data_IF_932762019122
#
_entry.id   IF_932762019122
#
_cell.length_a   1.000
_cell.length_b   1.000
_cell.length_c   1.000
_cell.angle_alpha   90.00
_cell.angle_beta   90.00
_cell.angle_gamma   90.00
#
_symmetry.space_group_name_H-M   'P 1'
#
loop_
_entity.id
_entity.type
_entity.pdbx_description
1 polymer ?
#
# COMPACT_ATOMS: atom_id res chain seq x y z
N UNK A 1 39.15 -20.30 26.94
CA UNK A 1 39.10 -18.75 26.74
C UNK A 1 37.87 -18.07 26.73
N UNK A 2 37.37 -17.41 28.05
CA UNK A 2 36.38 -16.56 27.25
C UNK A 2 36.68 -14.79 26.88
N UNK A 3 36.58 -14.43 25.90
CA UNK A 3 37.18 -12.82 25.73
C UNK A 3 36.02 -11.88 26.78
N UNK A 4 36.08 -11.21 27.69
CA UNK A 4 35.17 -10.06 27.87
C UNK A 4 34.87 -9.34 27.11
N UNK A 5 33.81 -8.81 26.57
CA UNK A 5 33.41 -7.85 25.44
C UNK A 5 33.31 -6.47 26.49
N UNK A 6 34.14 -5.29 26.25
CA UNK A 6 33.07 -4.03 26.97
C UNK A 6 32.69 -3.50 26.43
N UNK A 7 31.54 -2.84 27.36
CA UNK A 7 30.11 -2.10 26.79
C UNK A 7 30.21 -1.43 25.30
N UNK A 8 31.42 -0.90 24.48
CA UNK A 8 31.40 -0.28 23.53
C UNK A 8 31.35 -1.43 22.24
N UNK A 9 31.67 -2.58 22.67
CA UNK A 9 31.80 -4.05 21.51
C UNK A 9 30.48 -4.05 21.36
N UNK A 10 29.93 -4.27 22.58
CA UNK A 10 28.68 -4.48 22.93
C UNK A 10 27.55 -3.25 21.49
N UNK A 11 27.77 -2.03 22.26
CA UNK A 11 26.94 -1.01 21.85
C UNK A 11 27.32 -1.38 19.52
N UNK A 12 29.36 -1.58 19.56
CA UNK A 12 29.34 -1.52 18.37
C UNK A 12 28.89 -2.73 17.44
N UNK A 13 28.81 -4.07 18.23
CA UNK A 13 28.01 -5.33 17.70
C UNK A 13 26.54 -5.12 17.29
N UNK A 14 25.99 -4.20 18.10
CA UNK A 14 24.49 -4.02 17.77
C UNK A 14 24.02 -3.12 16.73
N UNK A 15 25.05 -1.81 16.83
CA UNK A 15 24.56 -1.17 15.79
C UNK A 15 24.63 -1.71 14.44
N UNK A 16 26.05 -2.23 14.04
CA UNK A 16 25.98 -3.54 12.76
C UNK A 16 25.11 -4.28 12.72
N UNK A 17 25.07 -5.28 13.42
CA UNK A 17 23.80 -5.79 13.15
C UNK A 17 22.46 -5.26 12.47
N UNK A 18 22.18 -4.39 13.03
CA UNK A 18 21.56 -3.43 13.15
C UNK A 18 21.24 -2.54 11.17
N UNK A 19 22.35 -2.64 11.33
CA UNK A 19 22.81 -2.11 9.94
C UNK A 19 22.83 -3.15 8.82
N UNK A 20 23.45 -4.80 9.30
CA UNK A 20 23.05 -5.77 8.11
C UNK A 20 21.03 -6.03 8.08
N UNK A 21 20.64 -5.97 9.18
CA UNK A 21 19.02 -5.97 8.79
C UNK A 21 18.49 -4.67 8.31
N UNK A 22 18.69 -4.01 8.19
CA UNK A 22 18.23 -2.83 7.55
C UNK A 22 19.08 -2.88 5.93
N UNK A 23 20.09 -3.27 5.87
CA UNK A 23 20.51 -3.26 4.53
C UNK A 23 19.80 -4.90 3.96
N UNK A 24 19.48 -6.15 4.59
CA UNK A 24 18.88 -7.27 3.59
C UNK A 24 17.55 -6.62 3.47
N UNK A 25 16.57 -6.01 4.24
CA UNK A 25 15.44 -5.59 4.06
C UNK A 25 15.29 -4.58 3.01
N UNK A 26 16.65 -3.65 3.05
CA UNK A 26 16.53 -2.57 1.72
C UNK A 26 16.80 -3.37 0.18
N UNK A 27 17.40 -4.34 0.23
CA UNK A 27 17.66 -4.88 -0.59
C UNK A 27 16.41 -5.87 -0.97
N UNK A 28 16.11 -6.62 -0.35
CA UNK A 28 14.50 -6.95 -0.45
C UNK A 28 13.90 -6.37 -1.73
N UNK A 29 13.55 -4.71 -0.43
CA UNK A 29 12.69 -4.00 -1.30
C UNK A 29 13.13 -3.70 -2.81
N UNK A 30 14.41 -3.23 -2.93
CA UNK A 30 14.98 -3.06 -4.03
C UNK A 30 14.84 -3.81 -5.32
N UNK A 31 15.10 -5.71 -4.90
CA UNK A 31 14.27 -6.42 -5.94
C UNK A 31 13.25 -6.45 -6.12
N UNK A 32 12.07 -6.16 -5.24
CA UNK A 32 10.98 -6.07 -5.10
C UNK A 32 10.58 -4.56 -6.46
N UNK A 33 11.27 -3.75 -6.11
CA UNK A 33 10.72 -2.51 -7.06
C UNK A 33 11.21 -2.67 -8.33
N UNK A 34 12.72 -3.39 -8.59
CA UNK A 34 12.93 -4.13 -9.78
C UNK A 34 11.95 -5.15 -10.79
N UNK A 35 10.81 -5.92 -10.01
CA UNK A 35 10.21 -6.90 -10.36
C UNK A 35 8.60 -6.32 -10.38
N UNK A 36 8.17 -4.37 -10.63
CA UNK A 36 7.17 -4.53 -10.63
C UNK A 36 6.37 -5.00 -11.21
N UNK A 37 5.16 -5.23 -11.09
CA UNK A 37 4.12 -5.77 -12.00
C UNK A 37 3.17 -4.84 -12.50
N UNK A 38 2.48 -5.05 -13.57
CA UNK A 38 1.80 -4.13 -14.37
C UNK A 38 0.34 -4.12 -13.92
N UNK A 39 -0.22 -3.08 -13.47
CA UNK A 39 -1.82 -3.23 -12.73
C UNK A 39 -2.23 -3.92 -14.32
N UNK A 40 -2.49 -4.14 -14.89
CA UNK A 40 -3.03 -4.03 -16.78
C UNK A 40 -3.16 -5.66 -16.27
N UNK A 41 -1.52 -6.03 -16.04
CA UNK A 41 -1.72 -7.43 -16.33
C UNK A 41 -1.51 -8.25 -15.19
N UNK A 42 -2.44 -7.54 -13.91
CA UNK A 42 -2.57 -8.21 -12.82
C UNK A 42 -4.14 -9.51 -13.17
N UNK A 43 -3.80 -10.55 -12.63
CA UNK A 43 -4.99 -11.37 -12.57
C UNK A 43 -5.60 -11.64 -11.13
N UNK A 44 -6.74 -12.19 -10.85
CA UNK A 44 -7.05 -12.19 -9.54
C UNK A 44 -6.46 -13.29 -8.64
N UNK A 45 -5.94 -14.02 -9.29
CA UNK A 45 -5.29 -14.99 -8.19
C UNK A 45 -3.94 -15.07 -8.24
N UNK A 46 -2.86 -13.76 -8.77
CA UNK A 46 -1.92 -13.46 -8.94
C UNK A 46 -1.92 -12.33 -7.76
N UNK A 47 -2.78 -11.89 -7.44
CA UNK A 47 -3.23 -11.13 -5.98
C UNK A 47 -2.93 -11.61 -5.06
N UNK A 48 -1.13 -11.26 -4.50
CA UNK A 48 -0.61 -11.49 -3.36
C UNK A 48 -0.09 -10.31 -2.28
N UNK A 49 -0.24 -10.52 -1.17
CA UNK A 49 0.49 -9.49 -0.43
C UNK A 49 2.23 -9.38 -0.16
N UNK A 50 2.74 -8.24 -0.28
CA UNK A 50 3.78 -7.82 -0.86
C UNK A 50 4.42 -7.93 -2.74
N UNK A 51 3.60 -7.90 -3.17
CA UNK A 51 3.70 -7.64 -4.55
C UNK A 51 3.78 -6.54 -5.12
N UNK A 52 4.37 -5.81 -5.76
CA UNK A 52 4.39 -4.13 -6.04
C UNK A 52 3.96 -4.05 -7.61
N UNK A 53 2.35 -3.33 -7.44
CA UNK A 53 2.34 -2.99 -9.10
C UNK A 53 2.84 -1.55 -9.62
N UNK A 54 2.58 -1.16 -10.86
CA UNK A 54 2.40 0.24 -11.63
C UNK A 54 1.38 -0.02 -12.20
N UNK A 55 0.45 1.53 -12.73
CA UNK A 55 -0.22 1.24 -13.57
C UNK A 55 -0.90 2.39 -13.05
N UNK A 56 -1.65 2.53 -14.61
CA UNK A 56 -3.01 3.63 -14.86
C UNK A 56 -4.01 3.18 -13.88
N UNK A 57 -4.34 4.34 -13.39
CA UNK A 57 -6.17 4.41 -12.58
C UNK A 57 -7.40 5.35 -13.64
N UNK A 58 -7.91 5.12 -14.29
CA UNK A 58 -8.97 6.02 -14.91
C UNK A 58 -10.04 5.75 -14.52
N UNK A 59 -10.61 4.55 -13.77
CA UNK A 59 -11.96 4.85 -13.28
C UNK A 59 -11.78 3.87 -12.42
N UNK A 60 -12.67 4.12 -11.32
CA UNK A 60 -13.26 3.25 -10.04
C UNK A 60 -14.64 2.83 -10.38
N UNK A 61 -15.05 1.78 -9.69
CA UNK A 61 -16.49 1.01 -9.22
C UNK A 61 -17.38 2.57 -8.83
N UNK A 62 -18.35 3.33 -8.93
CA UNK A 62 -19.15 3.87 -8.94
C UNK A 62 -20.34 3.33 -8.10
N UNK A 63 -21.56 4.40 -7.63
CA UNK A 63 -23.08 3.98 -7.45
C UNK A 63 -24.11 4.84 -7.16
N UNK A 64 -25.07 4.52 -7.45
CA UNK A 64 -26.43 5.28 -7.22
C UNK A 64 -27.25 5.44 -5.85
N UNK A 65 -26.99 6.11 -5.18
CA UNK A 65 -27.07 6.39 -3.69
C UNK A 65 -28.62 6.16 -3.50
N UNK A 66 -29.56 5.10 -2.40
CA UNK A 66 -30.61 4.92 -2.79
C UNK A 66 -31.56 6.35 -2.49
N UNK A 67 -31.04 7.06 -1.73
CA UNK A 67 -31.68 8.18 -0.86
C UNK A 67 -31.48 9.34 -1.55
N UNK A 68 -30.90 9.36 -2.44
CA UNK A 68 -30.49 10.68 -3.24
C UNK A 68 -31.53 11.18 -4.28
N UNK A 69 -31.80 12.20 -4.00
CA UNK A 69 -32.53 13.03 -5.00
C UNK A 69 -31.85 13.94 -5.94
N UNK A 70 -30.55 13.62 -6.14
CA UNK A 70 -29.50 14.37 -6.99
C UNK A 70 -28.74 12.81 -7.86
N UNK A 71 -29.56 12.68 -9.34
CA UNK A 71 -29.18 11.78 -9.81
C UNK A 71 -27.39 11.86 -10.38
N UNK A 72 -26.93 12.11 -9.23
CA UNK A 72 -24.95 12.08 -8.90
C UNK A 72 -24.36 10.91 -8.50
N UNK A 73 -23.68 10.25 -9.32
CA UNK A 73 -23.06 8.97 -9.39
C UNK A 73 -21.65 9.44 -8.36
N UNK A 74 -21.74 8.69 -7.12
CA UNK A 74 -20.44 8.63 -6.58
C UNK A 74 -19.37 7.63 -6.18
N UNK A 75 -18.09 7.56 -6.42
CA UNK A 75 -17.13 6.09 -5.86
C UNK A 75 -17.75 5.80 -4.55
N UNK A 76 -18.12 4.16 -5.36
CA UNK A 76 -18.28 3.55 -4.41
C UNK A 76 -17.49 3.24 -3.20
N UNK A 77 -17.20 3.82 -2.12
CA UNK A 77 -16.56 3.65 -1.00
C UNK A 77 -17.00 2.85 0.14
N UNK A 78 -15.96 1.69 -0.18
CA UNK A 78 -15.78 1.01 1.17
C UNK A 78 -16.07 1.10 2.59
N UNK A 79 -15.07 2.39 2.76
CA UNK A 79 -14.89 3.06 4.29
C UNK A 79 -14.62 4.30 3.98
N UNK A 80 -15.02 5.74 4.60
CA UNK A 80 -14.29 6.39 4.60
C UNK A 80 -13.89 6.74 6.38
N UNK A 81 -12.94 7.34 6.49
CA UNK A 81 -12.81 7.65 7.83
C UNK A 81 -12.97 9.24 8.28
N UNK A 82 -14.05 9.63 8.80
CA UNK A 82 -14.74 10.82 8.78
C UNK A 82 -14.20 10.77 9.92
N UNK A 83 -13.31 12.22 10.52
CA UNK A 83 -13.09 12.47 12.05
C UNK A 83 -12.86 13.83 11.86
N UNK A 84 -13.04 15.38 12.71
CA UNK A 84 -12.92 16.35 13.37
C UNK A 84 -10.99 16.14 13.75
N UNK A 85 -10.41 14.59 13.67
CA UNK A 85 -8.81 14.16 14.15
C UNK A 85 -8.43 14.19 13.54
N UNK A 86 -7.47 15.23 13.10
CA UNK A 86 -6.47 15.32 12.17
C UNK A 86 -5.10 14.37 12.18
N UNK A 87 -5.38 12.68 12.65
CA UNK A 87 -4.69 11.77 12.46
C UNK A 87 -3.81 11.17 11.17
N UNK A 88 -2.90 11.12 10.79
CA UNK A 88 -1.99 10.10 9.66
C UNK A 88 -3.03 8.86 9.02
N UNK A 89 -4.43 8.47 10.00
CA UNK A 89 -5.00 7.60 9.75
C UNK A 89 -6.43 7.93 9.20
N UNK A 90 -6.57 9.28 9.23
CA UNK A 90 -7.88 9.95 9.09
C UNK A 90 -8.12 9.82 7.80
N UNK A 91 -7.68 10.15 6.32
CA UNK A 91 -8.00 10.80 4.96
C UNK A 91 -8.00 9.40 3.92
N UNK A 92 -8.47 8.32 4.05
CA UNK A 92 -7.92 7.11 3.53
C UNK A 92 -9.48 7.08 3.13
N UNK A 93 -9.60 6.46 1.58
CA UNK A 93 -10.71 6.00 0.92
C UNK A 93 -10.16 4.78 0.35
N UNK A 94 -11.18 3.92 0.25
CA UNK A 94 -11.32 2.50 -0.11
C UNK A 94 -12.13 2.47 -1.26
N UNK A 95 -11.11 2.17 -2.55
CA UNK A 95 -12.35 2.43 -3.57
C UNK A 95 -12.02 0.87 -4.79
N UNK A 96 -12.71 0.64 -5.18
CA UNK A 96 -12.89 -0.97 -6.08
C UNK A 96 -12.35 -0.58 -7.24
N UNK A 97 -11.20 -1.02 -8.03
CA UNK A 97 -11.31 -1.19 -9.58
C UNK A 97 -11.08 -2.48 -10.11
N UNK A 98 -11.68 -2.42 -11.18
CA UNK A 98 -11.78 -3.73 -12.34
C UNK A 98 -10.37 -3.75 -12.68
N UNK A 99 -9.51 -5.23 -12.62
CA UNK A 99 -8.94 -6.22 -13.40
C UNK A 99 -8.82 -5.87 -14.66
N UNK A 100 -8.17 -5.52 -15.73
CA UNK A 100 -8.05 -5.20 -17.06
C UNK A 100 -8.42 -7.09 -17.15
N UNK A 101 -7.43 -7.54 -16.92
CA UNK A 101 -7.15 -8.95 -17.39
C UNK A 101 -7.67 -10.30 -16.65
N UNK A 102 -9.09 -9.62 -15.83
CA UNK A 102 -9.89 -10.45 -15.36
C UNK A 102 -11.37 -9.41 -14.92
N UNK A 103 -12.23 -9.57 -16.08
CA UNK A 103 -13.07 -8.49 -15.95
C UNK A 103 -14.38 -9.33 -15.19
N UNK A 104 -14.97 -8.37 -14.34
CA UNK A 104 -16.08 -8.53 -13.66
C UNK A 104 -15.36 -9.10 -12.00
N UNK A 105 -13.91 -9.09 -12.12
CA UNK A 105 -12.93 -9.01 -10.76
C UNK A 105 -12.63 -7.77 -10.33
N UNK A 106 -12.41 -7.44 -9.26
CA UNK A 106 -12.04 -6.78 -8.48
C UNK A 106 -11.29 -6.11 -7.32
N UNK A 107 -10.27 -5.08 -7.43
CA UNK A 107 -9.27 -5.21 -6.55
C UNK A 107 -9.32 -3.72 -5.45
N UNK A 108 -9.50 -3.81 -4.01
CA UNK A 108 -9.47 -2.44 -3.16
C UNK A 108 -8.04 -1.82 -3.58
N UNK A 109 -8.36 -0.20 -3.85
CA UNK A 109 -7.43 0.48 -3.92
C UNK A 109 -7.53 1.36 -2.68
N UNK A 110 -6.52 1.78 -1.91
CA UNK A 110 -6.71 2.60 -0.89
C UNK A 110 -5.42 3.85 -1.31
N UNK A 111 -6.43 4.90 -1.08
CA UNK A 111 -6.26 6.60 -1.83
C UNK A 111 -6.06 7.08 -0.79
N UNK A 112 -4.80 7.55 0.17
CA UNK A 112 -4.69 8.64 0.99
C UNK A 112 -4.95 10.33 0.38
N UNK A 113 -6.04 10.91 1.03
CA UNK A 113 -6.42 11.72 0.33
C UNK A 113 -5.52 13.32 0.65
N UNK A 114 -4.49 13.16 0.82
CA UNK A 114 -3.59 13.93 1.64
C UNK A 114 -2.07 14.05 0.77
N UNK A 115 -2.38 12.69 0.51
CA UNK A 115 -1.04 12.19 -0.49
C UNK A 115 -1.04 12.40 -2.03
N UNK A 116 -2.38 11.61 -2.37
CA UNK A 116 -3.26 11.55 -3.54
C UNK A 116 -3.77 12.32 -4.05
N UNK A 117 -3.66 13.68 -3.10
CA UNK A 117 -5.02 14.57 -3.25
C UNK A 117 -5.89 14.55 -4.87
N UNK A 118 -4.67 14.79 -5.71
CA UNK A 118 -4.99 14.75 -7.35
C UNK A 118 -5.95 13.52 -8.00
N UNK A 119 -5.43 12.72 -7.78
CA UNK A 119 -6.07 11.20 -7.99
C UNK A 119 -7.46 10.86 -7.05
N UNK A 120 -7.48 11.47 -5.63
CA UNK A 120 -8.58 11.72 -5.46
C UNK A 120 -9.48 12.45 -5.64
N UNK A 121 -9.41 13.61 -6.17
CA UNK A 121 -10.15 15.18 -6.79
C UNK A 121 -10.67 14.74 -7.80
N UNK A 122 -9.99 13.87 -8.79
CA UNK A 122 -10.50 12.90 -9.76
C UNK A 122 -11.00 11.80 -10.10
N UNK A 123 -11.34 11.30 -9.22
CA UNK A 123 -12.11 10.02 -8.92
C UNK A 123 -13.50 11.03 -8.22
N UNK A 124 -13.10 11.90 -7.50
CA UNK A 124 -14.76 12.01 -6.48
C UNK A 124 -15.49 13.54 -7.32
N UNK A 125 -14.67 14.60 -7.64
CA UNK A 125 -14.85 15.50 -8.43
C UNK A 125 -14.87 15.75 -9.77
N UNK A 126 -14.81 14.67 -10.67
CA UNK A 126 -14.61 14.53 -12.44
C UNK A 126 -16.39 14.39 -12.98
N UNK A 127 -17.01 16.02 -13.39
CA UNK A 127 -18.10 16.11 -13.85
C UNK A 127 -18.06 15.52 -14.99
N UNK A 128 -19.46 14.49 -15.67
CA UNK A 128 -19.42 13.43 -16.27
C UNK A 128 -19.05 13.96 -17.93
N UNK A 129 -18.39 15.04 -17.99
CA UNK A 129 -17.90 15.79 -19.99
C UNK A 129 -16.66 16.02 -20.12
N UNK A 130 -15.41 15.30 -19.58
CA UNK A 130 -14.31 15.42 -19.76
C UNK A 130 -13.36 13.79 -19.54
N UNK A 131 -12.69 13.85 -20.78
CA UNK A 131 -11.62 12.84 -21.17
C UNK A 131 -11.24 11.90 -19.75
N UNK A 132 -11.60 10.97 -19.57
CA UNK A 132 -10.88 9.96 -17.99
C UNK A 132 -9.36 10.23 -17.93
N UNK A 133 -8.67 11.21 -17.32
CA UNK A 133 -7.57 11.33 -17.16
C UNK A 133 -6.95 10.05 -16.51
N UNK A 134 -6.13 9.66 -17.19
CA UNK A 134 -5.10 8.38 -16.78
C UNK A 134 -4.36 8.68 -15.53
N UNK A 135 -4.07 8.28 -14.12
CA UNK A 135 -3.50 8.86 -13.54
C UNK A 135 -2.67 7.55 -12.98
N UNK A 136 -0.88 7.83 -13.44
CA UNK A 136 0.15 6.53 -13.32
C UNK A 136 0.41 6.53 -11.37
N UNK A 137 -0.34 5.15 -10.98
CA UNK A 137 0.23 4.99 -10.06
C UNK A 137 1.09 3.47 -9.79
N UNK A 138 1.88 3.96 -8.42
CA UNK A 138 2.54 2.88 -7.96
C UNK A 138 2.07 2.69 -6.42
N UNK A 139 2.08 1.09 -6.45
CA UNK A 139 1.36 0.92 -5.09
C UNK A 139 2.16 -0.81 -4.74
N UNK A 140 1.87 -1.54 -3.17
CA UNK A 140 2.46 -2.24 -2.96
C UNK A 140 0.53 -3.37 -2.65
N UNK A 141 0.44 -4.15 -3.04
CA UNK A 141 -0.29 -5.34 -2.63
C UNK A 141 -0.28 -5.40 -1.21
N UNK A 142 -1.43 -5.58 -0.17
CA UNK A 142 -1.36 -5.90 1.48
C UNK A 142 -2.54 -6.50 1.89
N UNK A 143 -2.04 -7.39 2.63
CA UNK A 143 -2.87 -8.23 3.10
C UNK A 143 -2.98 -7.74 4.77
N UNK A 144 -4.17 -7.46 4.92
CA UNK A 144 -3.88 -6.97 6.88
C UNK A 144 -5.73 -7.31 7.03
N UNK A 145 -5.72 -8.05 8.18
CA UNK A 145 -7.14 -8.44 8.64
C UNK A 145 -7.80 -7.24 8.61
N UNK A 146 -7.81 -5.84 9.41
CA UNK A 146 -8.48 -4.72 8.93
C UNK A 146 -9.06 -4.76 7.79
N UNK A 147 -8.43 -4.55 6.61
CA UNK A 147 -8.56 -4.03 5.70
C UNK A 147 -9.42 -5.29 4.68
N UNK A 148 -9.55 -7.10 4.91
CA UNK A 148 -10.11 -7.97 4.92
C UNK A 148 -11.54 -7.41 5.05
N UNK A 149 -11.86 -7.57 6.56
CA UNK A 149 -12.76 -7.37 7.41
C UNK A 149 -13.74 -6.15 7.06
N UNK A 150 -12.73 -4.64 6.55
CA UNK A 150 -13.87 -3.67 5.75
C UNK A 150 -14.03 -4.29 4.37
N UNK A 151 -13.19 -4.92 3.76
CA UNK A 151 -13.98 -5.27 2.38
C UNK A 151 -15.28 -5.93 2.68
N UNK A 152 -15.11 -7.24 3.32
CA UNK A 152 -16.23 -7.86 3.67
C UNK A 152 -17.53 -7.30 4.13
N UNK A 153 -17.33 -6.57 4.93
CA UNK A 153 -18.28 -5.50 6.09
C UNK A 153 -18.68 -4.56 4.79
N UNK A 154 -17.87 -4.06 3.80
CA UNK A 154 -18.55 -2.76 2.74
C UNK A 154 -19.58 -3.81 1.73
N UNK A 155 -18.96 -5.01 1.42
CA UNK A 155 -19.54 -5.58 -0.08
C UNK A 155 -20.81 -5.92 0.17
N UNK A 156 -21.36 -6.35 2.00
CA UNK A 156 -22.16 -7.15 2.24
C UNK A 156 -23.27 -6.17 2.19
N UNK A 157 -23.01 -4.49 2.52
CA UNK A 157 -23.75 -3.24 3.11
C UNK A 157 -23.63 -2.46 1.90
N UNK A 158 -23.13 -3.05 0.71
CA UNK A 158 -23.75 -2.48 -0.76
C UNK A 158 -25.19 -2.07 -1.19
N UNK A 159 -25.53 -3.13 -0.79
CA UNK A 159 -27.22 -3.61 -0.82
C UNK A 159 -27.81 -2.26 -0.27
N UNK A 160 -27.44 -1.76 0.75
CA UNK A 160 -28.38 -1.04 2.06
C UNK A 160 -28.22 0.48 1.43
N UNK A 161 -27.05 0.63 0.74
CA UNK A 161 -26.46 2.08 0.22
C UNK A 161 -26.61 2.18 -0.90
N UNK A 162 -26.24 1.31 -2.01
CA UNK A 162 -26.80 1.56 -3.49
C UNK A 162 -27.38 0.84 -4.20
N UNK A 163 -28.05 1.27 -5.02
CA UNK A 163 -29.29 1.03 -5.73
C UNK A 163 -28.61 0.01 -6.64
N UNK A 164 -27.45 0.83 -7.39
CA UNK A 164 -27.03 0.09 -8.38
C UNK A 164 -25.33 0.66 -8.04
N UNK A 165 -24.71 -0.30 -8.86
CA UNK A 165 -23.23 -0.28 -8.81
C UNK A 165 -23.07 -0.62 -10.34
N UNK A 166 -21.56 0.68 -10.98
CA UNK A 166 -21.05 0.56 -12.51
C UNK A 166 -19.51 0.53 -12.26
N UNK A 167 -19.24 0.36 -13.58
CA UNK A 167 -17.33 0.33 -13.57
C UNK A 167 -17.67 1.01 -15.00
N UNK A 168 -17.30 2.29 -15.33
CA UNK A 168 -17.24 3.46 -16.50
C UNK A 168 -18.76 3.13 -17.11
N UNK A 169 -19.43 2.77 -18.30
CA UNK A 169 -20.40 2.43 -18.48
C UNK A 169 -20.95 1.07 -18.33
N UNK A 170 -20.45 0.46 -17.58
CA UNK A 170 -21.22 -0.91 -17.58
C UNK A 170 -21.74 -1.06 -16.15
N UNK A 171 -23.15 -1.44 -16.28
CA UNK A 171 -23.44 -2.02 -15.20
C UNK A 171 -23.21 -3.18 -13.93
N UNK A 172 -22.67 -3.60 -12.88
CA UNK A 172 -21.89 -4.45 -12.18
C UNK A 172 -22.84 -5.40 -11.68
N UNK A 173 -23.39 -6.35 -12.05
CA UNK A 173 -24.60 -7.04 -12.07
C UNK A 173 -24.25 -8.44 -10.46
N UNK A 174 -23.03 -8.64 -9.94
CA UNK A 174 -22.60 -9.08 -8.63
C UNK A 174 -21.85 -8.67 -8.29
N UNK A 175 -21.41 -8.25 -7.04
CA UNK A 175 -20.20 -7.94 -5.89
C UNK A 175 -20.47 -8.90 -5.27
N UNK A 176 -19.46 -9.57 -4.95
CA UNK A 176 -19.54 -10.63 -3.55
C UNK A 176 -17.65 -10.76 -3.19
N UNK A 177 -17.84 -11.18 -2.16
CA UNK A 177 -16.62 -11.64 -1.38
C UNK A 177 -15.91 -12.44 -2.60
N UNK A 178 -16.32 -13.18 -3.74
CA UNK A 178 -15.46 -14.12 -4.14
C UNK A 178 -15.12 -13.03 -5.61
N UNK A 179 -15.92 -12.21 -5.87
CA UNK A 179 -15.65 -11.06 -7.00
C UNK A 179 -14.58 -10.26 -6.65
N UNK A 180 -14.57 -9.65 -4.92
CA UNK A 180 -13.32 -8.73 -4.78
C UNK A 180 -12.46 -9.40 -3.97
N UNK A 181 -11.12 -8.96 -4.26
CA UNK A 181 -10.13 -9.36 -3.68
C UNK A 181 -9.63 -9.11 -2.11
N UNK A 182 -9.47 -10.36 -0.98
CA UNK A 182 -9.06 -9.92 0.03
C UNK A 182 -7.93 -9.37 0.72
N UNK A 183 -7.15 -8.67 -0.42
CA UNK A 183 -6.18 -7.59 -0.78
C UNK A 183 -6.34 -6.28 -0.74
N UNK A 184 -5.68 -5.35 -0.76
CA UNK A 184 -5.46 -3.51 -1.13
C UNK A 184 -4.23 -3.34 -1.79
N UNK A 185 -4.13 -2.87 -3.07
CA UNK A 185 -3.29 -2.13 -3.10
C UNK A 185 -3.35 -0.79 -2.31
N UNK A 186 -2.12 -0.85 -1.71
CA UNK A 186 -1.98 0.71 -1.20
C UNK A 186 -1.15 1.79 -1.84
N UNK A 187 -0.96 2.48 -2.06
CA UNK A 187 -0.53 3.60 -3.03
C UNK A 187 0.72 3.95 -2.30
N UNK A 188 1.64 4.09 -3.09
CA UNK A 188 3.35 4.05 -2.34
C UNK A 188 4.12 4.47 -3.20
N UNK A 189 4.75 5.76 -3.76
CA UNK A 189 5.73 6.21 -4.67
C UNK A 189 6.96 4.94 -4.19
N UNK A 190 7.26 4.04 -5.56
CA UNK A 190 8.26 3.56 -5.39
C UNK A 190 9.71 4.32 -5.57
N UNK A 191 10.08 5.16 -6.21
CA UNK A 191 10.90 6.17 -6.86
C UNK A 191 11.93 6.30 -5.61
N UNK A 192 11.57 6.70 -4.77
CA UNK A 192 12.35 6.35 -2.86
C UNK A 192 12.50 5.26 -2.21
N UNK A 193 11.76 4.74 -2.44
CA UNK A 193 11.77 3.06 -1.75
C UNK A 193 12.59 1.88 -2.19
N UNK A 194 13.30 2.43 -3.59
CA UNK A 194 14.26 2.01 -3.87
C UNK A 194 15.75 1.84 -3.32
N UNK A 195 15.62 3.10 -2.53
CA UNK A 195 17.30 3.49 -1.84
C UNK A 195 16.81 3.21 -0.42
N UNK A 196 15.77 2.76 0.22
CA UNK A 196 15.82 2.47 1.73
C UNK A 196 17.16 1.52 2.40
N UNK A 197 17.82 0.49 1.26
CA UNK A 197 18.83 0.28 1.59
C UNK A 197 20.10 1.09 1.91
N UNK A 198 19.93 2.42 1.62
CA UNK A 198 21.12 3.04 1.66
C UNK A 198 21.06 3.80 3.52
N UNK A 199 19.86 3.53 4.29
CA UNK A 199 19.97 4.03 5.52
C UNK A 199 20.44 2.89 6.24
N UNK A 200 20.61 1.60 5.99
CA UNK A 200 21.90 0.81 6.46
C UNK A 200 23.24 1.33 6.68
N UNK A 201 23.80 2.40 5.81
CA UNK A 201 25.14 2.61 5.86
C UNK A 201 25.34 3.68 7.21
N UNK A 202 24.92 4.30 7.33
CA UNK A 202 25.37 5.11 8.93
C UNK A 202 25.66 4.03 9.98
N UNK A 203 24.68 3.18 10.11
CA UNK A 203 25.03 2.03 11.15
C UNK A 203 25.98 1.17 10.65
N UNK A 204 26.15 0.93 9.71
CA UNK A 204 27.30 0.07 9.48
C UNK A 204 28.49 0.88 9.63
N UNK A 205 28.53 2.18 9.13
CA UNK A 205 30.17 2.85 9.72
C UNK A 205 30.08 3.09 11.14
N UNK A 206 28.48 3.25 11.71
CA UNK A 206 29.24 3.49 13.48
C UNK A 206 29.37 1.92 13.93
N UNK A 207 29.23 1.11 13.78
CA UNK A 207 29.40 -0.09 14.25
C UNK A 207 30.97 -0.54 14.13
N UNK A 208 31.49 -0.10 13.04
CA UNK A 208 32.41 -0.12 12.77
C UNK A 208 33.93 0.17 13.09
N UNK A 209 33.26 1.99 13.50
CA UNK A 209 34.01 2.92 13.89
C UNK A 209 34.01 2.70 15.36
N UNK A 210 33.14 2.13 16.03
CA UNK A 210 32.78 2.36 17.91
C UNK A 210 33.47 0.53 17.86
N UNK A 211 33.67 -0.34 16.99
CA UNK A 211 34.97 -1.38 16.91
C UNK A 211 36.49 -0.71 17.40
N UNK A 212 36.66 0.12 16.38
CA UNK A 212 37.80 0.27 15.73
C UNK A 212 38.14 1.25 17.10
N UNK A 213 37.33 1.89 17.82
CA UNK A 213 37.51 2.88 19.13
C UNK A 213 37.46 2.14 20.49
N UNK A 214 37.02 0.87 20.27
CA UNK A 214 36.94 -0.11 21.39
C UNK A 214 38.08 -1.22 21.82
N UNK A 215 39.09 -0.76 20.51
CA UNK A 215 40.18 -1.91 20.82
C UNK A 215 40.11 -2.78 20.94
N UNK A 216 41.44 -3.88 21.01
CA UNK A 216 41.20 -5.27 20.99
C UNK A 216 40.51 -5.74 22.56
N UNK A 217 40.05 -6.88 22.24
CA UNK A 217 38.83 -7.16 23.23
C UNK A 217 40.21 -8.07 24.40
N UNK A 218 40.26 -7.95 25.71
CA UNK A 218 41.14 -7.89 26.35
C UNK A 218 41.22 -9.50 27.39
N UNK A 219 42.33 -10.49 26.73
CA UNK A 219 42.57 -11.92 27.25
C UNK A 219 42.30 -11.82 28.78
N UNK A 220 41.41 -12.72 29.05
CA UNK A 220 41.08 -12.96 30.91
C UNK A 220 42.35 -13.65 31.78
N UNK A 221 43.44 -12.72 31.57
CA UNK A 221 44.51 -13.68 32.90
C UNK A 221 44.14 -13.91 33.76
N UNK A 222 44.77 -15.55 33.97
CA UNK A 222 43.74 -16.26 34.87
C UNK A 222 44.49 -16.23 36.50
#
# INVERSE_FOLDING_TARGET
>A
MKLKLNKLHVIGISAFIIGIIALIFGLVILYKCLNIRALSKLKFDDIKSGTYVKGKISTVVRGYHIASNDFKDEPYELYVTDSQEISEGAYKSYVLVELENDPGKYVCVVIDQYYDTDLYNQIFYENGDEEKISYDVEGVITSRKSDRKLIEDGIEKCNDRYSSLYYGSKYITNISNDTVSDCCIKLRPMGTRKFWWLYSIPFLFAGISVFILGGRPYERIK
#
